data_IF_167463262224
#
_entry.id   IF_167463262224
#
_cell.length_a   1.000
_cell.length_b   1.000
_cell.length_c   1.000
_cell.angle_alpha   90.00
_cell.angle_beta   90.00
_cell.angle_gamma   90.00
#
_symmetry.space_group_name_H-M   'P 1'
#
loop_
_entity.id
_entity.type
_entity.pdbx_description
1 polymer ?
#
# COMPACT_ATOMS: atom_id res chain seq x y z
N UNK A 1 -87.92 16.48 14.27
CA UNK A 1 -86.38 16.28 15.18
C UNK A 1 -85.43 15.70 14.52
N UNK A 2 -84.89 17.15 14.01
CA UNK A 2 -83.88 17.81 15.13
C UNK A 2 -82.45 16.97 15.00
N UNK A 3 -81.25 17.58 14.57
CA UNK A 3 -80.00 16.99 14.24
C UNK A 3 -78.86 16.56 15.11
N UNK A 4 -78.06 15.50 14.50
CA UNK A 4 -76.43 15.66 14.94
C UNK A 4 -75.75 15.80 14.06
N UNK A 5 -75.06 16.97 13.80
CA UNK A 5 -74.30 17.18 14.61
C UNK A 5 -72.97 17.43 14.48
N UNK A 6 -72.51 17.51 13.18
CA UNK A 6 -70.83 17.45 12.72
C UNK A 6 -69.84 18.11 13.48
N UNK A 7 -69.11 17.87 14.51
CA UNK A 7 -68.00 17.87 14.91
C UNK A 7 -66.87 18.45 13.87
N UNK A 8 -66.30 19.55 14.12
CA UNK A 8 -64.90 19.47 13.24
C UNK A 8 -63.87 18.72 14.24
N UNK A 9 -63.01 18.29 12.75
CA UNK A 9 -61.90 16.97 13.13
C UNK A 9 -60.38 18.30 12.95
N UNK A 10 -60.14 18.26 13.93
CA UNK A 10 -58.56 18.90 13.91
C UNK A 10 -57.58 18.97 12.93
N UNK A 11 -57.41 19.78 12.02
CA UNK A 11 -56.68 19.91 11.26
C UNK A 11 -55.10 19.40 11.60
N UNK A 12 -54.89 17.99 11.08
CA UNK A 12 -53.55 17.65 11.17
C UNK A 12 -52.09 18.83 10.68
N UNK A 13 -51.20 19.10 11.01
CA UNK A 13 -50.37 19.64 10.37
C UNK A 13 -49.57 18.64 9.40
N UNK A 14 -49.69 19.27 8.29
CA UNK A 14 -48.69 18.66 7.27
C UNK A 14 -47.32 18.59 7.22
N UNK A 15 -47.06 17.56 8.01
CA UNK A 15 -45.30 17.29 7.81
C UNK A 15 -44.64 17.32 6.18
N UNK A 16 -44.22 17.95 6.17
CA UNK A 16 -43.59 18.09 4.61
C UNK A 16 -42.32 17.01 5.09
N UNK A 17 -42.08 16.35 3.92
CA UNK A 17 -40.45 15.25 3.75
C UNK A 17 -39.75 16.35 4.11
N UNK A 18 -39.53 16.29 5.30
CA UNK A 18 -37.72 16.50 5.55
C UNK A 18 -36.97 15.40 4.43
N UNK A 19 -36.44 16.79 3.89
CA UNK A 19 -34.89 16.47 3.34
C UNK A 19 -33.94 15.50 3.96
N UNK A 20 -33.77 14.08 3.69
CA UNK A 20 -32.48 13.43 3.86
C UNK A 20 -31.38 14.39 3.95
N UNK A 21 -30.47 15.09 4.86
CA UNK A 21 -29.52 15.55 4.48
C UNK A 21 -28.51 14.66 4.82
N UNK A 22 -28.00 14.39 3.61
CA UNK A 22 -26.71 13.13 3.51
C UNK A 22 -25.87 13.57 4.55
N UNK A 23 -25.46 12.84 5.44
CA UNK A 23 -24.84 12.62 6.18
C UNK A 23 -23.38 13.14 5.76
N UNK A 24 -22.45 13.74 6.38
CA UNK A 24 -20.88 13.49 5.82
C UNK A 24 -20.57 12.09 5.96
N UNK A 25 -20.27 11.29 4.69
CA UNK A 25 -19.41 10.16 4.75
C UNK A 25 -18.46 10.46 5.46
N UNK A 26 -17.86 9.63 7.12
CA UNK A 26 -16.90 9.61 7.60
C UNK A 26 -16.01 9.46 6.81
N UNK A 27 -14.77 9.81 6.28
CA UNK A 27 -13.49 9.51 5.88
C UNK A 27 -12.95 8.97 6.75
N UNK A 28 -12.70 7.56 6.18
CA UNK A 28 -12.38 6.66 7.47
C UNK A 28 -10.95 6.81 6.98
N UNK A 29 -10.43 7.55 6.42
CA UNK A 29 -8.97 7.68 5.52
C UNK A 29 -8.34 6.29 5.11
N UNK A 30 -9.14 5.44 4.53
CA UNK A 30 -9.17 4.24 3.62
C UNK A 30 -9.04 4.87 2.30
N UNK A 31 -8.13 4.28 1.12
CA UNK A 31 -8.41 4.51 0.36
C UNK A 31 -8.27 3.30 -0.31
N UNK A 32 -9.49 3.43 -1.28
CA UNK A 32 -10.16 2.08 -2.28
C UNK A 32 -8.33 1.25 -2.85
N UNK A 33 -8.78 0.65 -3.00
CA UNK A 33 -8.31 -0.77 -4.12
C UNK A 33 -8.45 -1.00 -5.30
N UNK A 34 -7.25 -0.82 -6.49
CA UNK A 34 -7.16 -0.91 -7.73
C UNK A 34 -6.59 -2.14 -7.95
N UNK A 35 -7.73 -2.96 -8.20
CA UNK A 35 -7.17 -4.79 -8.78
C UNK A 35 -6.27 -4.53 -10.37
N UNK A 36 -5.30 -4.93 -10.07
CA UNK A 36 -4.26 -4.59 -11.50
C UNK A 36 -4.00 -6.19 -12.00
N UNK A 37 -4.70 -6.62 -13.34
CA UNK A 37 -4.13 -7.68 -13.29
C UNK A 37 -3.53 -8.20 -15.18
N UNK A 38 -3.49 -6.56 -15.13
CA UNK A 38 -2.18 -6.19 -16.65
C UNK A 38 -0.80 -6.49 -16.25
N UNK A 39 -0.45 -7.32 -16.73
CA UNK A 39 0.95 -7.64 -16.55
C UNK A 39 2.26 -6.61 -17.48
N UNK A 40 1.84 -5.36 -17.97
CA UNK A 40 2.48 -4.90 -18.62
C UNK A 40 1.76 -3.15 -18.63
N UNK A 41 2.22 -2.52 -18.79
CA UNK A 41 1.88 -0.33 -19.14
C UNK A 41 2.27 0.08 -17.72
N UNK A 42 1.33 1.33 -17.43
CA UNK A 42 1.41 2.11 -16.73
C UNK A 42 -0.18 2.59 -16.31
N UNK A 43 0.02 2.28 -14.44
CA UNK A 43 -0.79 2.51 -14.22
C UNK A 43 -1.29 3.42 -13.04
N UNK A 44 -2.06 4.64 -12.94
CA UNK A 44 -2.90 5.86 -12.19
C UNK A 44 -2.64 4.94 -10.66
N UNK A 45 -2.27 5.43 -9.67
CA UNK A 45 -2.72 4.88 -8.58
C UNK A 45 -2.92 6.05 -7.56
N UNK A 46 -3.05 7.28 -7.98
CA UNK A 46 -3.46 8.49 -7.27
C UNK A 46 -4.51 8.57 -6.22
N UNK A 47 -4.41 8.36 -4.52
CA UNK A 47 -5.41 8.29 -3.65
C UNK A 47 -5.46 6.93 -3.72
N UNK A 48 -5.17 5.54 -4.07
CA UNK A 48 -5.29 4.10 -4.30
C UNK A 48 -4.73 3.53 -3.65
N UNK A 49 -5.33 2.52 -3.12
CA UNK A 49 -4.03 0.99 -2.99
C UNK A 49 -3.75 -0.13 -4.26
N UNK A 50 -3.02 -0.51 -4.17
CA UNK A 50 -2.68 -1.45 -5.40
C UNK A 50 -2.35 -2.30 -4.96
N UNK A 51 -3.77 -3.58 -6.11
CA UNK A 51 -3.43 -5.19 -5.89
C UNK A 51 -3.11 -5.70 -7.05
N UNK A 52 -1.54 -5.89 -7.14
CA UNK A 52 -1.20 -6.38 -8.64
C UNK A 52 -0.82 -7.99 -8.52
N UNK A 53 -1.39 -8.82 -9.18
CA UNK A 53 -1.46 -10.17 -9.25
C UNK A 53 -0.91 -10.51 -10.46
N UNK A 54 -0.16 -11.21 -10.84
CA UNK A 54 0.78 -11.45 -12.37
C UNK A 54 1.85 -11.65 -12.53
N UNK A 55 2.59 -12.99 -13.03
CA UNK A 55 3.91 -13.28 -12.94
C UNK A 55 4.54 -12.73 -14.14
N UNK A 56 5.65 -12.02 -14.54
CA UNK A 56 6.83 -11.93 -15.02
C UNK A 56 5.86 -10.17 -15.54
N UNK A 57 5.35 -9.40 -14.41
CA UNK A 57 4.73 -8.34 -14.77
C UNK A 57 5.83 -7.29 -15.11
N UNK A 58 4.99 -6.29 -15.69
CA UNK A 58 6.37 -5.14 -16.15
C UNK A 58 5.64 -3.62 -16.13
N UNK A 59 5.19 -2.70 -14.88
CA UNK A 59 4.58 -1.80 -14.35
C UNK A 59 5.42 -0.54 -13.96
N UNK A 60 4.44 0.50 -14.42
CA UNK A 60 4.73 2.10 -13.91
C UNK A 60 3.83 2.18 -12.94
N UNK A 61 3.64 2.52 -11.82
CA UNK A 61 3.16 3.07 -10.77
C UNK A 61 3.23 4.83 -10.69
N UNK A 62 2.27 5.50 -11.09
CA UNK A 62 2.55 7.11 -11.00
C UNK A 62 1.47 7.51 -10.40
N UNK A 63 1.53 8.49 -9.64
CA UNK A 63 0.99 8.99 -8.33
C UNK A 63 1.29 8.89 -7.41
N UNK A 64 0.87 9.58 -6.43
CA UNK A 64 0.64 9.05 -4.80
C UNK A 64 -0.07 7.56 -4.52
N UNK A 65 0.81 7.09 -4.70
CA UNK A 65 -0.09 5.17 -4.46
C UNK A 65 -0.21 5.60 -2.62
N UNK A 66 -1.08 4.53 -2.23
CA UNK A 66 -1.35 4.54 -1.06
C UNK A 66 -0.29 3.13 -0.67
N UNK A 67 -0.94 2.18 -0.08
CA UNK A 67 -0.73 0.22 -0.18
C UNK A 67 -0.48 -0.25 -1.33
N UNK A 68 1.10 -0.72 -1.79
CA UNK A 68 0.74 -1.44 -3.25
C UNK A 68 1.18 -2.96 -2.49
N UNK A 69 0.44 -3.86 -3.13
CA UNK A 69 0.58 -5.36 -2.82
C UNK A 69 1.05 -5.81 -4.50
N UNK A 70 2.19 -6.85 -4.32
CA UNK A 70 2.36 -7.01 -5.68
C UNK A 70 2.67 -8.82 -5.41
N UNK A 71 2.01 -9.35 -5.79
CA UNK A 71 2.36 -10.75 -5.92
C UNK A 71 2.10 -11.57 -7.38
N UNK A 72 3.17 -12.41 -7.20
CA UNK A 72 4.02 -12.72 -8.47
C UNK A 72 5.33 -12.87 -8.91
N UNK A 73 6.08 -13.88 -9.65
CA UNK A 73 7.26 -14.01 -9.78
C UNK A 73 7.62 -13.20 -11.03
N UNK A 74 9.18 -12.96 -10.72
CA UNK A 74 9.70 -11.54 -11.67
C UNK A 74 9.06 -10.70 -12.10
N UNK A 75 8.67 -10.23 -11.04
CA UNK A 75 8.18 -8.56 -11.62
C UNK A 75 8.68 -7.66 -11.49
N UNK A 76 8.53 -6.81 -12.20
CA UNK A 76 9.52 -5.71 -12.79
C UNK A 76 8.56 -4.22 -12.35
N UNK A 77 8.66 -3.76 -11.15
CA UNK A 77 7.81 -2.49 -11.03
C UNK A 77 8.39 -1.77 -10.89
N UNK A 78 7.86 0.11 -11.16
CA UNK A 78 8.64 1.01 -11.04
C UNK A 78 7.46 2.00 -10.38
N UNK A 79 7.91 2.78 -9.25
CA UNK A 79 6.66 3.44 -8.24
C UNK A 79 7.19 4.58 -8.32
N UNK A 80 6.64 5.73 -8.10
CA UNK A 80 7.10 6.84 -8.37
C UNK A 80 6.59 7.67 -6.49
N UNK A 81 5.69 7.02 -6.22
CA UNK A 81 5.68 7.44 -4.40
C UNK A 81 4.53 6.41 -3.79
N UNK A 82 4.49 5.44 -3.05
CA UNK A 82 3.92 5.01 -2.10
C UNK A 82 3.86 5.09 -0.55
N UNK A 83 3.29 5.21 0.38
CA UNK A 83 2.72 5.06 1.78
C UNK A 83 3.51 3.27 2.51
N UNK A 84 3.12 2.24 1.19
CA UNK A 84 3.93 1.06 1.99
C UNK A 84 3.88 0.07 0.76
N UNK A 85 5.03 -0.51 0.53
CA UNK A 85 4.75 -1.74 -0.06
C UNK A 85 4.91 -3.32 -0.10
N UNK A 86 4.46 -3.78 -0.06
CA UNK A 86 4.53 -5.24 -0.08
C UNK A 86 4.68 -6.48 -1.07
N UNK A 87 5.79 -7.15 -1.24
CA UNK A 87 6.27 -7.51 -2.10
C UNK A 87 5.91 -9.48 -2.57
N UNK A 88 5.60 -10.33 -2.94
CA UNK A 88 5.41 -11.34 -2.73
C UNK A 88 5.82 -12.38 -3.93
N UNK A 89 6.65 -12.52 -4.04
CA UNK A 89 7.12 -13.69 -5.56
C UNK A 89 9.47 -13.57 -5.40
N UNK A 90 9.18 -14.43 -6.55
CA UNK A 90 10.75 -14.52 -6.40
C UNK A 90 11.47 -13.79 -7.49
N UNK A 91 12.64 -13.47 -7.57
CA UNK A 91 12.99 -13.00 -8.34
C UNK A 91 12.84 -11.12 -8.86
N UNK A 92 11.66 -10.79 -8.35
CA UNK A 92 11.31 -9.59 -8.24
C UNK A 92 12.57 -8.64 -8.55
N UNK A 93 11.75 -7.37 -9.31
CA UNK A 93 12.64 -6.20 -9.10
C UNK A 93 11.85 -4.66 -9.18
N UNK A 94 12.84 -3.94 -7.87
CA UNK A 94 11.34 -2.77 -7.27
C UNK A 94 12.07 -1.73 -7.42
N UNK A 95 11.40 -0.82 -8.21
CA UNK A 95 12.33 0.49 -7.43
C UNK A 95 11.10 1.44 -7.48
N UNK A 96 11.10 1.91 -5.76
CA UNK A 96 10.80 2.93 -5.31
C UNK A 96 10.95 4.70 -5.95
N UNK A 97 10.94 5.57 -6.64
CA UNK A 97 11.87 6.43 -6.25
C UNK A 97 11.55 7.54 -4.94
N UNK A 98 9.73 7.48 -4.38
CA UNK A 98 9.96 8.14 -3.19
C UNK A 98 10.27 7.44 -1.82
N UNK A 99 9.86 8.35 -0.51
CA UNK A 99 10.32 7.40 0.14
C UNK A 99 9.05 6.48 0.79
N UNK A 100 9.16 5.56 1.58
CA UNK A 100 8.00 4.36 2.07
C UNK A 100 7.70 4.60 3.52
N UNK A 101 6.86 4.38 4.41
CA UNK A 101 7.02 4.00 5.75
C UNK A 101 7.33 2.69 5.94
N UNK A 102 6.60 1.64 5.31
CA UNK A 102 7.60 0.56 5.02
C UNK A 102 7.26 -0.47 3.89
N UNK A 103 8.50 -1.43 4.04
CA UNK A 103 8.68 -2.37 3.06
C UNK A 103 8.58 -3.73 3.29
N UNK A 104 8.17 -4.37 2.36
CA UNK A 104 8.10 -5.75 2.80
C UNK A 104 8.43 -6.70 1.92
N UNK A 105 9.58 -7.45 1.89
CA UNK A 105 10.29 -8.60 0.92
C UNK A 105 9.98 -9.88 1.04
N UNK A 106 9.14 -10.45 0.92
CA UNK A 106 8.50 -11.91 0.70
C UNK A 106 9.04 -12.21 -0.67
N UNK A 107 10.08 -13.06 -0.72
CA UNK A 107 11.03 -13.89 -1.79
C UNK A 107 12.51 -13.93 -2.15
N UNK A 108 12.48 -14.60 -2.82
CA UNK A 108 14.05 -14.93 -3.02
C UNK A 108 14.75 -14.66 -4.18
N UNK A 109 16.31 -13.91 -4.41
CA UNK A 109 17.15 -13.20 -5.20
C UNK A 109 16.21 -11.95 -5.92
N UNK A 110 15.32 -11.01 -4.82
CA UNK A 110 14.55 -10.23 -5.47
C UNK A 110 16.06 -8.66 -5.31
N UNK A 111 15.76 -7.69 -6.05
CA UNK A 111 16.08 -6.78 -6.12
C UNK A 111 15.25 -5.64 -5.87
N UNK A 112 15.78 -4.27 -5.10
CA UNK A 112 14.73 -3.18 -4.01
C UNK A 112 15.43 -2.05 -4.05
N UNK A 113 15.16 -0.53 -5.25
CA UNK A 113 15.88 0.08 -4.89
C UNK A 113 14.87 0.99 -4.45
N UNK A 114 14.59 2.28 -3.27
CA UNK A 114 13.74 2.70 -2.50
C UNK A 114 14.92 3.98 -2.04
N UNK A 115 14.09 4.77 -2.12
CA UNK A 115 14.48 6.52 -1.17
C UNK A 115 14.78 6.66 0.60
N UNK A 116 13.97 6.54 1.25
CA UNK A 116 13.64 6.34 3.07
C UNK A 116 12.93 5.29 3.16
N UNK A 117 13.05 4.71 4.04
CA UNK A 117 12.90 3.46 4.15
C UNK A 117 12.63 3.57 5.91
N UNK A 118 11.19 3.64 6.29
CA UNK A 118 11.26 3.87 8.00
C UNK A 118 11.63 2.25 8.38
N UNK A 119 10.80 1.48 8.35
CA UNK A 119 10.35 -0.07 8.59
C UNK A 119 10.75 -0.73 7.03
N UNK A 120 12.05 -1.77 7.59
CA UNK A 120 12.28 -3.06 6.10
C UNK A 120 12.08 -4.07 6.69
N UNK A 121 11.08 -4.83 6.25
CA UNK A 121 10.74 -6.60 6.37
C UNK A 121 11.83 -7.26 5.70
N UNK A 122 12.67 -8.15 5.47
CA UNK A 122 13.37 -9.05 4.56
C UNK A 122 13.02 -10.49 5.52
N UNK A 123 12.34 -10.90 4.96
CA UNK A 123 11.55 -12.55 5.23
C UNK A 123 12.17 -13.26 4.30
N UNK A 124 12.17 -13.06 3.11
CA UNK A 124 12.53 -14.16 2.22
C UNK A 124 14.53 -14.33 1.92
N UNK A 125 15.15 -14.70 1.08
CA UNK A 125 16.62 -15.28 0.97
C UNK A 125 17.06 -14.54 -0.25
N UNK A 126 18.52 -14.27 -0.28
CA UNK A 126 19.71 -13.93 -1.29
C UNK A 126 18.71 -12.29 -1.70
N UNK A 127 17.98 -11.85 -1.15
CA UNK A 127 17.59 -10.35 -1.73
C UNK A 127 18.61 -9.35 -2.09
N UNK A 128 18.85 -8.36 -2.35
CA UNK A 128 19.67 -7.27 -2.69
C UNK A 128 19.00 -5.78 -2.66
N UNK A 129 18.87 -5.57 -1.30
CA UNK A 129 18.07 -4.07 -0.95
C UNK A 129 19.29 -2.63 -1.24
N UNK A 130 19.09 -1.94 -1.80
CA UNK A 130 19.53 -0.48 -1.85
C UNK A 130 18.77 0.71 -1.44
N UNK A 131 19.67 1.50 -0.77
CA UNK A 131 18.29 2.32 -0.26
C UNK A 131 18.94 3.78 0.22
N UNK A 132 18.22 4.70 0.30
CA UNK A 132 19.23 6.09 1.24
C UNK A 132 19.20 5.86 2.49
N UNK A 133 18.56 5.35 3.46
CA UNK A 133 19.02 5.54 4.58
C UNK A 133 17.53 4.83 5.03
N UNK A 134 17.75 3.76 6.62
CA UNK A 134 16.62 2.62 7.18
C UNK A 134 16.54 3.04 8.60
N UNK A 135 15.42 3.60 9.06
CA UNK A 135 15.18 3.49 10.66
C UNK A 135 15.57 2.03 11.04
N UNK A 136 14.50 1.01 10.69
CA UNK A 136 14.62 -0.12 11.24
C UNK A 136 14.54 -1.14 10.06
N UNK A 137 15.65 -2.25 10.35
CA UNK A 137 15.04 -3.67 9.84
C UNK A 137 14.99 -4.77 10.50
N UNK A 138 14.67 -5.70 9.49
CA UNK A 138 14.27 -7.06 10.49
C UNK A 138 14.27 -7.59 9.53
N UNK A 139 15.58 -9.17 9.36
CA UNK A 139 15.88 -9.88 8.71
C UNK A 139 15.70 -11.04 9.49
N UNK A 140 15.04 -12.22 8.48
CA UNK A 140 14.42 -13.71 8.83
C UNK A 140 15.22 -14.54 7.87
N UNK A 141 15.27 -14.36 6.92
CA UNK A 141 15.64 -15.33 5.64
C UNK A 141 17.47 -15.32 5.66
N UNK A 142 18.28 -16.04 4.72
CA UNK A 142 19.10 -15.78 4.45
C UNK A 142 19.85 -15.55 3.19
N UNK A 143 21.26 -14.44 3.50
CA UNK A 143 21.96 -14.66 1.98
C UNK A 143 21.66 -13.00 1.71
N UNK A 144 20.81 -12.28 2.50
CA UNK A 144 20.20 -10.86 2.11
C UNK A 144 21.48 -9.87 2.41
N UNK A 145 21.73 -9.28 1.16
CA UNK A 145 22.34 -7.87 0.83
C UNK A 145 21.87 -6.61 1.39
N UNK A 146 21.67 -5.86 2.26
CA UNK A 146 21.29 -4.22 2.73
C UNK A 146 22.49 -3.47 2.48
N UNK A 147 22.30 -2.43 1.12
CA UNK A 147 23.02 -1.21 1.43
C UNK A 147 22.09 -0.06 1.67
N UNK A 148 22.45 0.85 2.79
CA UNK A 148 21.83 2.29 2.69
C UNK A 148 23.30 3.20 2.23
N UNK A 149 22.86 4.29 1.95
CA UNK A 149 23.70 5.42 1.79
C UNK A 149 24.20 6.35 3.01
N UNK A 150 23.36 6.20 4.26
CA UNK A 150 23.88 7.23 5.27
C UNK A 150 23.18 6.96 6.50
N UNK A 151 22.78 7.29 7.43
CA UNK A 151 22.31 6.96 8.80
C UNK A 151 22.72 6.24 9.47
N UNK A 152 21.94 5.61 10.89
CA UNK A 152 21.97 4.47 11.59
C UNK A 152 20.92 3.31 11.58
N UNK A 153 21.27 2.45 11.65
CA UNK A 153 20.35 1.37 11.24
C UNK A 153 19.81 0.48 12.16
N UNK A 154 18.34 0.41 12.98
CA UNK A 154 18.38 -0.47 13.83
C UNK A 154 18.26 -1.70 13.33
N UNK A 155 19.27 -2.62 13.08
CA UNK A 155 18.67 -3.88 12.95
C UNK A 155 18.03 -5.50 14.10
N UNK A 156 17.48 -6.03 13.48
CA UNK A 156 17.00 -6.97 14.20
C UNK A 156 17.46 -8.42 13.50
N UNK A 157 18.33 -9.45 13.47
CA UNK A 157 18.84 -10.10 12.28
C UNK A 157 18.50 -11.40 12.63
N UNK A 158 17.24 -12.36 12.49
CA UNK A 158 17.44 -13.97 13.24
C UNK A 158 17.41 -14.74 12.27
N UNK A 159 17.78 -14.24 10.80
CA UNK A 159 18.34 -15.11 9.64
C UNK A 159 20.15 -15.41 9.66
N UNK A 160 20.61 -15.79 8.87
CA UNK A 160 22.01 -16.03 8.47
C UNK A 160 22.40 -15.49 6.96
N UNK A 161 23.95 -15.30 7.62
CA UNK A 161 24.96 -15.10 6.63
C UNK A 161 24.08 -13.87 5.48
N UNK A 162 23.40 -12.92 6.68
CA UNK A 162 22.85 -11.14 6.04
C UNK A 162 23.96 -10.04 6.29
N UNK A 163 24.08 -9.40 5.26
CA UNK A 163 24.74 -8.24 5.43
C UNK A 163 24.18 -7.11 5.22
N UNK A 164 24.91 -6.12 6.27
CA UNK A 164 24.42 -4.51 5.84
C UNK A 164 25.25 -3.64 5.74
N UNK A 165 25.31 -3.02 5.25
CA UNK A 165 26.31 -2.00 4.37
C UNK A 165 25.55 -0.43 4.30
N UNK A 166 26.73 1.00 5.26
CA UNK A 166 26.32 2.21 5.09
C UNK A 166 27.67 2.57 4.04
N UNK A 167 27.36 3.18 3.05
CA UNK A 167 27.71 3.16 2.12
C UNK A 167 28.09 4.90 1.35
#
# INVERSE_FOLDING_TARGET
MAPAQSAPQPAQPALSPASTDAAPKADTGERPTLLVTSTSGTVSCDGHNVDLTGDHANLLFKGDCGAISVLGEQAIVQIERAESVRIVGDAAQVTLAGDAKSVELFGRKSTLKAGRVDTLLVPGDDNHVQVQTIGEATLHGRGNRISQQSGTVRVDDYGSDNQITTR
#
